data_IF_759446260823
#
_entry.id   IF_759446260823
#
_cell.length_a   1.000
_cell.length_b   1.000
_cell.length_c   1.000
_cell.angle_alpha   90.00
_cell.angle_beta   90.00
_cell.angle_gamma   90.00
#
_symmetry.space_group_name_H-M   'P 1'
#
loop_
_entity.id
_entity.type
_entity.pdbx_description
1 polymer ?
#
# COMPACT_ATOMS: atom_id res chain seq x y z
N UNK A 1 -5.41 62.59 -73.90
CA UNK A 1 -5.55 62.44 -72.32
C UNK A 1 -5.23 60.57 -71.91
N UNK A 2 -4.12 60.19 -71.40
CA UNK A 2 -4.17 58.51 -71.22
C UNK A 2 -4.80 58.57 -69.83
N UNK A 3 -5.43 57.74 -69.88
CA UNK A 3 -5.97 57.11 -68.68
C UNK A 3 -5.06 55.36 -68.53
N UNK A 4 -4.28 55.29 -67.88
CA UNK A 4 -3.49 53.63 -67.68
C UNK A 4 -4.13 52.83 -66.69
N UNK A 5 -4.84 51.71 -67.23
CA UNK A 5 -5.07 50.55 -66.35
C UNK A 5 -4.18 50.05 -65.84
N UNK A 6 -4.42 50.35 -64.27
CA UNK A 6 -3.65 49.07 -63.13
C UNK A 6 -4.83 48.16 -62.87
N UNK A 7 -5.03 46.89 -63.20
CA UNK A 7 -5.80 45.74 -62.83
C UNK A 7 -4.93 44.18 -62.79
N UNK A 8 -5.11 43.48 -62.21
CA UNK A 8 -4.70 42.22 -62.24
C UNK A 8 -3.24 41.86 -62.19
N UNK A 9 -3.18 41.90 -60.60
CA UNK A 9 -1.94 41.00 -59.98
C UNK A 9 -2.39 40.75 -58.18
N UNK A 10 -3.76 40.36 -58.40
CA UNK A 10 -3.83 39.68 -56.53
C UNK A 10 -4.81 38.38 -56.73
N UNK A 11 -4.62 37.69 -57.52
CA UNK A 11 -5.36 36.16 -57.44
C UNK A 11 -4.85 34.89 -57.69
N UNK A 12 -3.83 34.45 -56.94
CA UNK A 12 -2.48 33.04 -56.74
C UNK A 12 -2.03 32.89 -55.79
N UNK A 13 -2.34 33.30 -55.00
CA UNK A 13 -1.35 32.84 -53.42
C UNK A 13 -2.51 32.21 -52.62
N UNK A 14 -3.98 32.57 -52.83
CA UNK A 14 -4.44 31.99 -51.82
C UNK A 14 -4.97 30.11 -51.71
N UNK A 15 -4.67 29.55 -52.56
CA UNK A 15 -4.77 28.45 -52.90
C UNK A 15 -4.34 27.29 -53.14
N UNK A 16 -2.99 27.28 -52.20
CA UNK A 16 -1.90 26.59 -51.90
C UNK A 16 -1.55 26.51 -49.94
N UNK A 17 -2.55 26.51 -49.64
CA UNK A 17 -2.54 26.70 -47.57
C UNK A 17 -3.56 25.75 -47.72
N UNK A 18 -5.11 25.71 -48.61
CA UNK A 18 -6.09 24.36 -48.12
C UNK A 18 -5.73 23.28 -47.68
N UNK A 19 -5.02 22.35 -48.71
CA UNK A 19 -4.79 21.44 -48.60
C UNK A 19 -4.04 20.42 -47.26
N UNK A 20 -2.60 21.40 -47.27
CA UNK A 20 -1.70 21.42 -45.59
C UNK A 20 -2.83 21.69 -44.58
N UNK A 21 -3.46 22.31 -44.25
CA UNK A 21 -4.51 22.14 -43.06
C UNK A 21 -5.51 21.37 -43.03
N UNK A 22 -5.68 20.50 -44.32
CA UNK A 22 -6.93 19.21 -44.13
C UNK A 22 -6.14 18.25 -44.03
N UNK A 23 -4.92 17.98 -44.43
CA UNK A 23 -3.94 17.09 -43.69
C UNK A 23 -3.74 17.15 -42.51
N UNK A 24 -3.13 18.06 -41.42
CA UNK A 24 -2.97 17.95 -40.92
C UNK A 24 -4.24 18.02 -39.90
N UNK A 25 -5.34 18.18 -39.87
CA UNK A 25 -6.28 17.83 -39.24
C UNK A 25 -6.97 16.98 -39.40
N UNK A 26 -6.55 16.14 -39.95
CA UNK A 26 -7.63 14.28 -40.17
C UNK A 26 -6.11 13.71 -39.62
N UNK A 27 -5.14 14.26 -39.56
CA UNK A 27 -3.94 13.10 -39.11
C UNK A 27 -4.17 13.04 -37.40
N UNK A 28 -4.42 14.42 -36.79
CA UNK A 28 -5.35 14.77 -35.62
C UNK A 28 -6.40 13.86 -35.12
N UNK A 29 -7.30 14.08 -36.03
CA UNK A 29 -8.40 12.92 -35.39
C UNK A 29 -8.25 11.70 -35.43
N UNK A 30 -7.09 11.06 -36.45
CA UNK A 30 -6.56 9.85 -36.46
C UNK A 30 -6.21 9.24 -35.15
N UNK A 31 -5.26 10.13 -34.62
CA UNK A 31 -4.60 10.36 -33.42
C UNK A 31 -5.36 9.96 -32.25
N UNK A 32 -6.45 10.80 -32.29
CA UNK A 32 -7.50 10.90 -31.12
C UNK A 32 -7.91 9.35 -31.05
N UNK A 33 -8.46 9.03 -32.48
CA UNK A 33 -8.97 7.54 -32.09
C UNK A 33 -8.38 6.78 -31.37
N UNK A 34 -7.00 6.74 -32.30
CA UNK A 34 -5.66 5.49 -31.82
C UNK A 34 -5.64 5.73 -30.34
N UNK A 35 -5.75 6.99 -29.34
CA UNK A 35 -5.76 6.67 -28.27
C UNK A 35 -7.04 6.46 -27.49
N UNK A 36 -8.34 6.59 -28.40
CA UNK A 36 -9.45 6.50 -27.10
C UNK A 36 -9.45 4.47 -27.90
N UNK A 37 -8.92 3.99 -28.64
CA UNK A 37 -9.09 2.71 -28.97
C UNK A 37 -8.49 1.96 -27.89
N UNK A 38 -7.11 2.81 -27.79
CA UNK A 38 -6.07 2.30 -27.06
C UNK A 38 -6.49 2.05 -25.25
N UNK A 39 -7.29 3.65 -24.84
CA UNK A 39 -7.91 2.83 -23.65
C UNK A 39 -9.24 2.43 -23.80
N UNK A 40 -9.69 1.83 -24.51
CA UNK A 40 -10.72 0.91 -24.68
C UNK A 40 -10.33 -0.28 -24.33
N UNK A 41 -9.30 -0.93 -25.04
CA UNK A 41 -8.34 -2.09 -25.02
C UNK A 41 -8.30 -1.98 -24.00
N UNK A 42 -7.62 -1.25 -23.27
CA UNK A 42 -6.98 -0.85 -21.59
C UNK A 42 -8.23 -1.49 -20.75
N UNK A 43 -9.25 -0.95 -20.61
CA UNK A 43 -10.35 -0.85 -19.82
C UNK A 43 -11.34 -2.20 -19.80
N UNK A 44 -10.68 -2.78 -20.72
CA UNK A 44 -11.38 -3.93 -21.56
C UNK A 44 -10.31 -5.74 -20.66
N UNK A 45 -8.93 -4.70 -20.28
CA UNK A 45 -8.28 -5.68 -20.07
C UNK A 45 -7.44 -6.62 -20.96
N UNK A 46 -7.63 -6.09 -22.32
CA UNK A 46 -6.90 -6.51 -23.48
C UNK A 46 -5.82 -5.57 -23.37
N UNK A 47 -4.69 -6.03 -23.11
CA UNK A 47 -3.39 -5.25 -22.24
C UNK A 47 -2.35 -5.42 -23.65
N UNK A 48 -2.58 -6.50 -24.00
CA UNK A 48 -1.66 -6.51 -25.66
C UNK A 48 -2.27 -5.70 -26.59
N UNK A 49 -3.69 -5.54 -27.08
CA UNK A 49 -4.26 -5.37 -28.27
C UNK A 49 -4.08 -3.37 -27.28
N UNK A 50 -4.00 -3.02 -26.18
CA UNK A 50 -3.53 -1.55 -25.47
C UNK A 50 -2.17 -1.08 -26.04
N UNK A 51 -1.49 -2.15 -25.48
CA UNK A 51 -0.30 -1.75 -25.45
C UNK A 51 0.46 -1.41 -27.31
N UNK A 52 -0.04 -2.18 -28.48
CA UNK A 52 0.00 -1.91 -29.13
C UNK A 52 -0.14 -0.87 -30.28
N UNK A 53 -1.56 -0.41 -29.32
CA UNK A 53 -1.92 0.91 -30.17
C UNK A 53 -1.20 2.11 -29.10
N UNK A 54 -0.43 2.08 -27.93
CA UNK A 54 0.04 3.23 -27.36
C UNK A 54 1.27 2.81 -28.01
N UNK A 55 1.51 2.03 -28.00
CA UNK A 55 3.16 1.92 -29.02
C UNK A 55 2.94 2.77 -30.11
N UNK A 56 1.59 2.64 -31.25
CA UNK A 56 1.81 3.41 -32.38
C UNK A 56 1.34 4.81 -32.17
N UNK A 57 1.11 5.07 -31.12
CA UNK A 57 0.41 6.91 -30.50
C UNK A 57 1.61 7.43 -30.09
N UNK A 58 2.76 6.69 -29.61
CA UNK A 58 4.05 7.04 -29.00
C UNK A 58 4.91 7.39 -30.22
N UNK A 59 4.88 6.61 -30.98
CA UNK A 59 5.56 6.37 -32.72
C UNK A 59 5.41 8.01 -33.23
N UNK A 60 4.11 8.73 -33.10
CA UNK A 60 3.35 9.49 -34.02
C UNK A 60 3.68 10.50 -32.95
N UNK A 61 3.60 10.48 -31.39
CA UNK A 61 3.75 11.76 -30.60
C UNK A 61 3.90 11.68 -29.49
N UNK A 62 5.48 11.47 -29.38
CA UNK A 62 6.39 10.87 -28.12
C UNK A 62 6.20 12.24 -27.34
N UNK A 63 5.66 13.27 -27.06
CA UNK A 63 5.35 14.33 -26.10
C UNK A 63 3.77 13.43 -25.28
N UNK A 64 3.00 12.72 -25.71
CA UNK A 64 1.97 12.10 -24.87
C UNK A 64 2.13 11.52 -23.61
N UNK A 65 2.27 12.35 -22.59
CA UNK A 65 2.65 12.57 -21.26
C UNK A 65 1.93 10.86 -20.09
N UNK A 66 0.84 10.56 -20.77
CA UNK A 66 -0.37 9.77 -20.44
C UNK A 66 0.10 8.21 -20.46
N UNK A 67 0.41 8.63 -22.08
CA UNK A 67 0.52 7.31 -23.39
C UNK A 67 1.80 6.42 -22.67
N UNK A 68 2.50 7.03 -21.59
CA UNK A 68 3.61 6.17 -21.25
C UNK A 68 3.13 5.73 -20.10
N UNK A 69 2.41 5.86 -19.16
CA UNK A 69 2.01 5.27 -17.53
C UNK A 69 1.16 3.73 -18.41
N UNK A 70 0.26 4.36 -19.24
CA UNK A 70 -1.00 3.27 -20.28
C UNK A 70 0.20 2.07 -20.18
N UNK A 71 0.93 2.28 -21.80
CA UNK A 71 1.62 1.79 -22.02
C UNK A 71 2.66 0.75 -21.23
N UNK A 72 3.29 1.43 -19.81
CA UNK A 72 3.92 0.43 -19.12
C UNK A 72 2.98 -0.11 -18.54
N UNK A 73 1.73 -0.11 -17.87
CA UNK A 73 0.84 -0.40 -16.91
C UNK A 73 0.27 -1.73 -17.88
N UNK A 74 0.34 -1.66 -19.92
CA UNK A 74 -0.26 -2.73 -20.19
C UNK A 74 0.66 -3.66 -20.12
N UNK A 75 2.12 -3.73 -19.95
CA UNK A 75 3.12 -4.49 -20.29
C UNK A 75 3.19 -5.28 -18.67
N UNK A 76 3.28 -4.46 -17.39
CA UNK A 76 3.38 -4.82 -16.21
C UNK A 76 1.93 -6.14 -15.95
N UNK A 77 0.57 -5.53 -16.43
CA UNK A 77 -0.27 -6.87 -16.49
C UNK A 77 -0.18 -7.98 -17.40
N UNK A 78 1.05 -7.90 -18.49
CA UNK A 78 1.17 -8.82 -19.16
C UNK A 78 2.22 -10.04 -18.57
N UNK A 79 2.59 -9.32 -17.96
CA UNK A 79 4.17 -10.22 -16.81
C UNK A 79 3.18 -10.81 -15.88
N UNK A 80 3.78 -11.94 -15.95
CA UNK A 80 3.71 -13.13 -14.97
C UNK A 80 4.75 -13.45 -14.24
N UNK A 81 4.83 -13.38 -12.66
CA UNK A 81 5.55 -14.27 -11.61
C UNK A 81 6.35 -15.00 -11.93
N UNK A 82 5.15 -15.71 -12.10
CA UNK A 82 5.14 -17.31 -12.28
C UNK A 82 6.30 -17.88 -13.14
N UNK A 83 6.34 -16.83 -14.14
CA UNK A 83 7.53 -16.96 -15.02
C UNK A 83 8.55 -16.34 -15.51
N UNK A 84 9.19 -15.89 -14.41
CA UNK A 84 10.64 -14.93 -13.79
C UNK A 84 11.41 -16.19 -14.65
N UNK A 85 12.13 -15.64 -15.38
CA UNK A 85 13.21 -16.45 -15.49
C UNK A 85 13.19 -16.62 -17.17
N UNK A 86 11.89 -16.63 -17.57
CA UNK A 86 11.37 -16.87 -19.06
C UNK A 86 11.72 -15.47 -19.86
N UNK A 87 12.82 -15.29 -21.27
CA UNK A 87 13.12 -13.89 -22.04
C UNK A 87 11.91 -13.26 -22.20
N UNK A 88 10.88 -13.71 -22.98
CA UNK A 88 9.89 -12.98 -23.18
C UNK A 88 9.16 -12.60 -22.07
N UNK A 89 8.41 -13.38 -21.14
CA UNK A 89 8.12 -12.73 -19.95
C UNK A 89 8.95 -11.60 -19.20
N UNK A 90 10.34 -11.55 -18.88
CA UNK A 90 10.98 -11.09 -18.30
C UNK A 90 11.13 -9.59 -19.59
N UNK A 91 11.37 -9.50 -20.69
CA UNK A 91 10.98 -8.42 -21.50
C UNK A 91 9.90 -7.56 -21.27
N UNK A 92 8.64 -8.17 -21.02
CA UNK A 92 7.38 -7.11 -20.71
C UNK A 92 8.21 -6.77 -19.66
N UNK A 93 8.26 -6.93 -17.86
CA UNK A 93 8.39 -5.99 -17.29
C UNK A 93 9.66 -5.12 -17.44
N UNK A 94 10.62 -5.61 -18.12
CA UNK A 94 11.69 -4.38 -18.58
C UNK A 94 11.55 -3.46 -19.60
N UNK A 95 10.02 -3.85 -20.37
CA UNK A 95 9.34 -2.29 -21.24
C UNK A 95 8.42 -1.77 -20.28
N UNK A 96 7.56 -2.61 -19.10
CA UNK A 96 7.09 -1.30 -18.38
C UNK A 96 8.12 -0.66 -17.44
N UNK A 97 8.86 -1.24 -16.59
CA UNK A 97 10.08 -0.21 -16.01
C UNK A 97 10.12 0.94 -17.03
N UNK A 98 10.94 0.74 -18.22
CA UNK A 98 10.89 1.85 -19.13
C UNK A 98 10.09 2.13 -19.51
N UNK A 99 9.25 2.28 -19.61
CA UNK A 99 8.06 3.25 -20.03
C UNK A 99 7.36 3.86 -18.64
N UNK A 100 7.36 2.96 -17.45
CA UNK A 100 7.45 3.94 -16.07
C UNK A 100 8.57 5.60 -15.78
N UNK A 101 9.68 4.89 -16.37
CA UNK A 101 10.97 5.96 -16.16
C UNK A 101 10.47 7.32 -16.58
N UNK A 102 9.72 6.80 -18.20
CA UNK A 102 9.62 8.16 -18.99
C UNK A 102 8.66 8.58 -18.77
N UNK A 103 7.37 7.94 -18.13
CA UNK A 103 6.38 8.66 -17.48
C UNK A 103 6.89 9.31 -16.64
N UNK A 104 7.85 9.00 -15.68
CA UNK A 104 8.18 10.36 -14.20
C UNK A 104 8.58 11.27 -15.05
N UNK A 105 9.77 11.27 -16.10
CA UNK A 105 10.69 12.49 -16.56
C UNK A 105 9.40 13.87 -17.31
N UNK A 106 8.94 12.73 -17.99
CA UNK A 106 8.02 13.80 -19.01
C UNK A 106 6.72 14.35 -18.11
N UNK A 107 6.28 13.57 -17.37
CA UNK A 107 5.10 14.30 -16.44
C UNK A 107 5.05 14.99 -15.88
N UNK A 108 3.77 16.09 -16.43
CA UNK A 108 3.84 17.55 -15.93
C UNK A 108 2.74 17.87 -14.39
N UNK A 109 1.73 16.84 -14.87
CA UNK A 109 0.74 16.48 -14.06
C UNK A 109 1.04 15.76 -12.57
N UNK A 110 1.38 16.19 -11.25
CA UNK A 110 1.82 15.72 -10.13
C UNK A 110 1.29 13.96 -9.95
N UNK A 111 -0.02 14.53 -9.74
CA UNK A 111 -0.67 12.75 -9.89
C UNK A 111 -0.14 11.90 -10.38
N UNK A 112 -0.44 11.92 -11.80
CA UNK A 112 0.24 11.00 -12.27
C UNK A 112 1.36 11.10 -12.07
N UNK A 113 2.52 11.53 -12.32
CA UNK A 113 4.21 11.46 -11.51
C UNK A 113 3.98 10.43 -10.71
N UNK A 114 3.49 11.11 -9.54
CA UNK A 114 3.48 10.31 -8.08
C UNK A 114 2.78 8.82 -8.41
N UNK A 115 1.88 8.40 -9.16
CA UNK A 115 1.24 7.21 -9.53
C UNK A 115 2.40 6.74 -10.35
N UNK A 116 2.91 7.19 -11.60
CA UNK A 116 3.93 6.17 -12.47
C UNK A 116 5.05 5.88 -11.26
N UNK A 117 6.05 6.62 -10.21
CA UNK A 117 6.39 6.58 -9.19
C UNK A 117 6.27 5.29 -8.57
N UNK A 118 4.66 5.05 -7.79
CA UNK A 118 4.14 4.30 -7.33
C UNK A 118 4.24 2.48 -7.98
N UNK A 119 3.80 2.77 -9.28
CA UNK A 119 3.88 1.80 -10.01
C UNK A 119 5.48 1.09 -10.35
N UNK A 120 6.08 2.22 -10.59
CA UNK A 120 7.86 2.24 -11.13
C UNK A 120 8.61 1.45 -9.72
N UNK A 121 8.49 1.52 -8.10
CA UNK A 121 8.66 1.31 -7.16
C UNK A 121 8.25 -0.43 -7.13
N UNK A 122 6.74 -0.36 -7.43
CA UNK A 122 6.07 -1.72 -7.31
C UNK A 122 6.57 -2.78 -8.70
N UNK A 123 7.42 -2.53 -9.48
CA UNK A 123 7.94 -3.15 -10.65
C UNK A 123 9.16 -3.60 -10.39
N UNK A 124 9.81 -2.95 -9.30
CA UNK A 124 11.13 -3.00 -9.11
C UNK A 124 11.26 -4.24 -7.36
N UNK A 125 9.85 -4.28 -6.96
CA UNK A 125 9.60 -5.50 -5.82
C UNK A 125 9.60 -6.61 -5.78
N UNK A 126 10.17 -7.77 -5.06
CA UNK A 126 10.33 -8.66 -4.85
C UNK A 126 9.76 -9.78 -5.79
N UNK A 127 8.50 -9.50 -5.88
CA UNK A 127 8.04 -10.46 -7.03
C UNK A 127 7.74 -10.30 -8.52
N UNK A 128 8.57 -9.25 -8.81
CA UNK A 128 9.22 -8.97 -10.56
C UNK A 128 10.36 -8.61 -10.47
N UNK A 129 10.99 -7.45 -10.42
CA UNK A 129 12.39 -7.06 -10.54
C UNK A 129 13.40 -7.81 -9.83
N UNK A 130 13.10 -7.66 -8.61
CA UNK A 130 13.26 -7.46 -7.31
C UNK A 130 14.92 -6.95 -7.18
N UNK A 131 14.83 -5.62 -7.54
CA UNK A 131 15.56 -4.44 -7.54
C UNK A 131 15.55 -3.57 -6.49
N UNK A 132 16.09 -3.61 -5.33
CA UNK A 132 16.06 -2.86 -4.01
C UNK A 132 16.50 -1.73 -4.75
N UNK A 133 17.72 -0.98 -5.18
CA UNK A 133 18.67 -0.73 -5.45
C UNK A 133 18.30 0.53 -6.51
N UNK A 134 17.60 -0.08 -7.39
CA UNK A 134 17.05 0.86 -8.52
C UNK A 134 15.51 1.59 -7.81
N UNK A 135 14.67 0.54 -6.88
CA UNK A 135 13.55 1.41 -6.31
C UNK A 135 13.80 2.33 -4.83
N UNK A 136 14.73 2.50 -4.38
CA UNK A 136 15.70 3.56 -3.16
C UNK A 136 15.28 4.69 -3.85
N UNK A 137 16.20 5.07 -4.56
CA UNK A 137 16.28 6.89 -5.35
C UNK A 137 14.85 7.07 -5.94
N UNK A 138 13.62 5.89 -6.23
CA UNK A 138 12.28 6.53 -6.52
C UNK A 138 11.78 6.96 -5.24
N UNK A 139 11.71 6.11 -4.35
CA UNK A 139 11.27 6.49 -3.07
C UNK A 139 11.56 7.37 -2.65
N UNK A 140 13.24 7.79 -2.47
CA UNK A 140 13.23 9.08 -1.66
C UNK A 140 13.24 10.41 -2.71
N UNK A 141 13.23 10.70 -4.07
CA UNK A 141 12.41 11.33 -4.52
C UNK A 141 10.93 11.65 -4.58
N UNK A 142 10.17 10.68 -4.27
CA UNK A 142 8.55 10.81 -3.55
C UNK A 142 8.64 11.41 -2.20
N UNK A 143 9.23 11.17 -1.45
CA UNK A 143 9.57 11.52 0.18
C UNK A 143 10.17 13.12 -0.10
N UNK A 144 10.96 13.47 -1.24
CA UNK A 144 11.31 15.03 -1.57
C UNK A 144 10.33 15.69 -2.22
N UNK A 145 9.45 14.97 -2.95
CA UNK A 145 8.15 15.62 -3.51
C UNK A 145 7.15 16.19 -2.47
N UNK A 146 7.11 15.23 -1.93
CA UNK A 146 5.99 15.35 -0.51
C UNK A 146 6.31 14.71 1.19
N UNK A 147 7.18 15.73 1.52
CA UNK A 147 7.96 15.39 2.28
C UNK A 147 6.61 15.12 4.06
N UNK A 148 5.93 15.41 3.77
CA UNK A 148 4.34 15.33 4.65
C UNK A 148 3.50 14.29 4.11
N UNK A 149 4.23 12.94 3.49
CA UNK A 149 2.80 11.72 3.14
C UNK A 149 3.89 11.02 4.10
N UNK A 150 3.42 10.09 5.10
CA UNK A 150 4.00 9.68 5.38
C UNK A 150 4.05 7.92 4.93
N UNK A 151 2.92 7.65 4.15
CA UNK A 151 3.38 6.64 2.87
C UNK A 151 4.44 6.22 2.14
N UNK A 152 5.17 7.41 1.82
CA UNK A 152 6.49 7.16 0.90
C UNK A 152 7.52 6.59 2.00
N UNK A 153 7.34 7.14 3.43
CA UNK A 153 8.71 6.68 3.97
C UNK A 153 8.26 5.18 4.92
N UNK A 154 6.88 4.81 4.49
CA UNK A 154 6.46 3.76 5.27
C UNK A 154 6.98 2.18 4.04
N UNK A 155 7.12 2.97 2.77
CA UNK A 155 7.42 2.37 1.53
C UNK A 155 9.03 2.40 1.94
N UNK A 156 9.68 3.03 1.95
CA UNK A 156 11.04 3.10 2.11
C UNK A 156 11.47 2.05 3.40
N UNK A 157 10.62 2.26 4.58
CA UNK A 157 11.32 1.30 5.54
C UNK A 157 11.29 -0.28 5.05
N UNK A 158 9.91 -0.32 4.47
CA UNK A 158 9.77 -1.54 3.87
C UNK A 158 10.75 -2.26 3.15
N UNK A 159 11.09 -1.65 2.39
CA UNK A 159 12.47 -1.73 1.79
C UNK A 159 13.62 -2.26 1.92
N UNK A 160 13.96 -1.22 3.15
CA UNK A 160 14.92 -1.41 3.48
C UNK A 160 14.61 -2.72 4.71
N UNK A 161 13.60 -2.98 5.23
CA UNK A 161 13.44 -3.84 5.99
C UNK A 161 13.18 -5.47 4.99
N UNK A 162 13.01 -5.50 3.72
CA UNK A 162 12.94 -6.60 2.69
C UNK A 162 14.21 -6.59 2.63
N UNK A 163 15.39 -6.05 2.36
CA UNK A 163 16.72 -5.77 2.23
C UNK A 163 17.66 -5.97 3.26
N UNK A 164 17.05 -6.29 4.30
CA UNK A 164 17.72 -6.75 5.63
C UNK A 164 18.34 -6.07 6.51
N UNK A 165 18.18 -4.44 5.82
CA UNK A 165 18.79 -2.98 6.77
C UNK A 165 17.79 -2.71 7.67
N UNK A 166 17.89 -3.56 8.84
CA UNK A 166 17.07 -3.13 9.89
C UNK A 166 17.00 -1.67 10.53
N UNK A 167 18.43 -1.30 10.87
CA UNK A 167 19.24 -0.34 11.33
C UNK A 167 18.51 1.04 10.24
N UNK A 168 18.42 0.84 9.21
CA UNK A 168 18.06 1.94 8.42
C UNK A 168 16.51 2.25 8.31
N UNK A 169 15.75 0.94 8.06
CA UNK A 169 13.82 0.98 8.42
C UNK A 169 14.16 1.76 10.13
N UNK A 170 14.22 1.63 10.85
CA UNK A 170 13.91 2.17 11.73
C UNK A 170 14.33 3.54 12.00
N UNK A 171 15.11 4.39 11.51
CA UNK A 171 15.63 5.36 11.23
C UNK A 171 14.50 6.57 10.51
N UNK A 172 14.24 5.50 8.90
CA UNK A 172 13.17 6.14 8.35
C UNK A 172 11.81 6.24 9.01
N UNK A 173 11.22 4.80 9.92
CA UNK A 173 10.20 4.99 11.21
C UNK A 173 10.17 6.47 11.61
N UNK A 174 11.01 6.15 12.59
CA UNK A 174 11.53 7.87 13.53
C UNK A 174 12.11 9.34 12.60
N UNK A 175 12.27 9.43 11.71
CA UNK A 175 11.73 10.52 10.76
C UNK A 175 10.15 10.87 10.77
N UNK A 176 9.20 9.75 10.44
CA UNK A 176 8.04 9.50 10.79
C UNK A 176 7.61 10.31 11.51
N UNK A 177 8.21 9.59 12.93
CA UNK A 177 7.61 9.89 14.28
C UNK A 177 7.55 11.72 14.46
N UNK A 178 8.91 12.01 14.00
CA UNK A 178 8.89 13.60 14.28
C UNK A 178 7.99 14.65 13.51
N UNK A 179 7.97 13.64 12.35
CA UNK A 179 6.24 14.32 11.50
C UNK A 179 5.16 14.44 11.88
N UNK A 180 4.69 12.92 12.73
CA UNK A 180 3.12 12.68 12.86
C UNK A 180 3.59 12.01 14.24
N UNK A 181 4.07 12.61 15.21
CA UNK A 181 4.02 12.19 16.99
C UNK A 181 2.42 12.04 16.89
N UNK A 182 1.81 12.50 16.57
CA UNK A 182 -0.15 12.35 17.35
C UNK A 182 -0.73 11.26 16.26
N UNK A 183 0.01 11.18 15.57
CA UNK A 183 -0.26 9.93 14.52
C UNK A 183 -0.36 8.11 15.16
N UNK A 184 -1.71 7.84 15.44
CA UNK A 184 -1.55 6.41 15.79
C UNK A 184 -1.61 5.58 14.90
N UNK A 185 -1.73 5.66 13.57
CA UNK A 185 -1.26 4.45 12.65
C UNK A 185 0.25 4.64 12.26
N UNK A 186 0.87 5.63 12.81
CA UNK A 186 2.38 5.35 13.00
C UNK A 186 2.91 4.78 13.40
N UNK A 187 2.56 4.11 14.89
CA UNK A 187 2.96 3.78 16.14
C UNK A 187 2.41 2.38 15.99
N UNK A 188 1.22 2.03 15.17
CA UNK A 188 0.98 0.84 14.86
C UNK A 188 1.86 0.00 13.66
N UNK A 189 1.90 0.71 12.51
CA UNK A 189 3.22 0.80 12.02
C UNK A 189 4.57 0.57 12.53
N UNK A 190 5.24 0.85 13.14
CA UNK A 190 6.11 0.92 13.97
C UNK A 190 6.71 -0.39 14.78
N UNK A 191 5.26 -0.60 15.41
CA UNK A 191 5.01 -2.16 16.27
C UNK A 191 5.20 -2.73 15.35
N UNK A 192 4.41 -2.90 14.46
CA UNK A 192 4.38 -4.02 13.18
C UNK A 192 5.98 -3.76 12.87
N UNK A 193 6.91 -3.35 12.54
CA UNK A 193 8.13 -3.48 12.15
C UNK A 193 8.89 -3.84 13.58
N UNK A 194 8.67 -3.98 14.77
CA UNK A 194 9.53 -4.52 15.57
C UNK A 194 9.26 -5.48 15.85
N UNK A 195 7.51 -5.79 15.40
CA UNK A 195 7.43 -7.43 15.90
C UNK A 195 7.99 -8.41 14.87
N UNK A 196 8.07 -8.14 13.84
CA UNK A 196 8.81 -8.57 12.68
C UNK A 196 10.28 -8.99 12.56
N UNK A 197 10.79 -7.90 13.14
CA UNK A 197 12.27 -8.05 13.69
C UNK A 197 12.55 -8.62 15.00
N UNK A 198 11.36 -8.79 15.82
CA UNK A 198 11.74 -9.75 16.53
C UNK A 198 12.22 -9.02 18.10
N UNK A 199 11.64 -7.65 18.05
CA UNK A 199 11.79 -6.82 19.45
C UNK A 199 10.75 -6.30 20.25
N UNK A 200 10.02 -7.10 21.00
CA UNK A 200 9.19 -7.58 21.76
C UNK A 200 8.77 -6.27 22.38
N UNK A 201 9.39 -5.81 23.24
CA UNK A 201 9.99 -4.46 24.16
C UNK A 201 9.26 -3.23 23.64
N UNK A 202 10.10 -3.02 22.94
CA UNK A 202 9.77 -2.14 21.64
C UNK A 202 8.71 -2.15 20.92
N UNK A 203 8.20 -3.17 20.95
CA UNK A 203 6.86 -3.63 20.09
C UNK A 203 5.56 -3.38 20.91
N UNK A 204 6.08 -3.52 22.51
CA UNK A 204 5.06 -3.05 23.37
C UNK A 204 4.45 -1.57 23.56
N UNK A 205 5.99 -1.32 23.67
CA UNK A 205 6.24 0.39 23.63
C UNK A 205 5.86 1.20 22.54
N UNK A 206 5.84 1.08 21.86
CA UNK A 206 4.81 1.61 20.52
C UNK A 206 3.35 1.50 20.57
N UNK A 207 2.82 0.46 20.91
CA UNK A 207 1.50 0.38 21.20
C UNK A 207 1.47 0.85 22.22
N UNK A 208 1.57 1.18 23.38
CA UNK A 208 1.16 1.90 24.42
C UNK A 208 1.45 3.05 24.20
N UNK A 209 2.13 3.93 23.11
CA UNK A 209 2.09 4.84 22.80
C UNK A 209 1.37 5.16 21.90
N UNK A 210 0.56 4.17 20.85
CA UNK A 210 -0.53 4.82 19.89
C UNK A 210 -1.73 5.05 21.15
N UNK A 211 -1.97 3.59 22.29
CA UNK A 211 -3.27 3.63 23.09
C UNK A 211 -3.26 4.96 24.15
N UNK A 212 -2.06 5.61 24.15
CA UNK A 212 -2.00 6.89 24.97
C UNK A 212 -2.34 8.25 23.95
N UNK A 213 -2.43 7.90 22.44
CA UNK A 213 -2.86 9.14 22.17
C UNK A 213 -4.51 8.78 21.62
N UNK A 214 -4.72 7.53 21.96
CA UNK A 214 -6.44 7.11 21.77
C UNK A 214 -6.69 6.21 22.95
N UNK A 215 -7.20 7.46 24.10
CA UNK A 215 -7.36 6.42 25.14
C UNK A 215 -8.67 5.51 25.15
N UNK A 216 -9.44 6.24 24.45
CA UNK A 216 -11.03 5.80 24.33
C UNK A 216 -10.86 4.81 23.24
N UNK A 217 -10.32 4.03 22.57
CA UNK A 217 -10.47 3.46 21.87
C UNK A 217 -10.18 2.09 22.23
N UNK A 218 -10.85 1.41 22.48
CA UNK A 218 -10.86 -0.86 22.64
C UNK A 218 -9.99 -1.44 21.74
N UNK A 219 -9.70 -0.76 20.88
CA UNK A 219 -8.80 -1.30 20.02
C UNK A 219 -7.68 -1.34 20.00
N UNK A 220 -6.72 -0.42 20.84
CA UNK A 220 -5.39 -0.16 20.77
C UNK A 220 -5.23 -0.58 22.21
N UNK A 221 -6.01 -1.22 23.02
CA UNK A 221 -5.82 -1.84 24.07
C UNK A 221 -5.81 -3.60 23.93
N UNK A 222 -6.91 -3.98 23.16
CA UNK A 222 -6.65 -5.12 22.69
C UNK A 222 -5.61 -5.73 21.95
N UNK A 223 -5.23 -4.77 20.99
CA UNK A 223 -4.31 -5.12 20.42
C UNK A 223 -2.63 -5.01 21.12
N UNK A 224 -2.52 -4.36 22.03
CA UNK A 224 -1.62 -5.07 23.24
C UNK A 224 -1.82 -6.13 23.66
N UNK A 225 -3.19 -6.62 23.75
CA UNK A 225 -3.62 -7.66 24.40
C UNK A 225 -3.27 -9.07 23.37
N UNK A 226 -2.90 -8.86 22.35
CA UNK A 226 -2.77 -10.15 21.68
C UNK A 226 -1.44 -10.17 21.58
N UNK A 227 -0.69 -9.12 21.42
CA UNK A 227 0.70 -9.31 21.43
C UNK A 227 1.36 -10.18 22.50
N UNK A 228 0.46 -9.13 24.12
CA UNK A 228 1.18 -10.10 24.96
C UNK A 228 0.74 -12.01 25.03
N UNK A 229 -0.60 -12.18 24.15
CA UNK A 229 -1.01 -13.45 24.00
C UNK A 229 0.00 -14.18 23.13
N UNK A 230 0.47 -13.68 22.65
CA UNK A 230 1.47 -14.51 21.57
C UNK A 230 2.75 -14.51 21.78
N UNK A 231 3.02 -14.13 22.81
CA UNK A 231 4.22 -13.90 23.46
C UNK A 231 3.99 -14.90 24.05
N UNK A 232 3.32 -15.28 24.99
CA UNK A 232 2.64 -16.09 26.18
C UNK A 232 2.53 -17.60 25.46
N UNK A 233 2.12 -17.51 24.51
CA UNK A 233 1.94 -18.99 23.74
C UNK A 233 2.75 -19.22 22.61
N UNK A 234 3.03 -18.36 21.88
CA UNK A 234 4.45 -18.82 20.65
C UNK A 234 6.20 -19.02 21.03
N UNK A 235 6.29 -18.36 22.22
CA UNK A 235 7.88 -18.37 22.59
C UNK A 235 7.85 -20.15 23.89
N UNK A 236 7.95 -20.62 23.55
CA UNK A 236 8.41 -21.79 24.43
C UNK A 236 9.77 -21.93 25.54
N UNK A 237 10.36 -20.95 25.24
CA UNK A 237 11.30 -20.45 26.13
C UNK A 237 11.44 -20.11 27.22
N UNK A 238 10.04 -19.63 27.19
CA UNK A 238 9.98 -19.03 28.83
C UNK A 238 9.30 -20.26 29.37
N UNK A 239 10.30 -19.97 31.05
CA UNK A 239 9.53 -20.94 32.12
C UNK A 239 7.71 -20.12 32.20
N UNK A 240 7.19 -21.15 33.20
CA UNK A 240 5.42 -20.97 33.79
C UNK A 240 5.75 -19.71 34.11
N UNK A 241 6.56 -19.36 35.34
CA UNK A 241 6.51 -18.00 35.66
C UNK A 241 6.53 -16.42 34.84
N UNK A 242 7.05 -16.82 33.63
CA UNK A 242 7.18 -16.07 32.60
C UNK A 242 6.24 -15.59 31.66
N UNK A 243 5.84 -17.06 31.71
CA UNK A 243 4.38 -17.04 30.80
C UNK A 243 3.21 -16.78 31.23
N UNK A 244 3.21 -17.12 32.67
CA UNK A 244 1.92 -16.27 33.70
C UNK A 244 1.97 -14.60 33.72
N UNK A 245 2.89 -13.84 34.03
CA UNK A 245 3.73 -12.85 33.64
C UNK A 245 3.01 -12.23 32.48
N UNK A 246 3.20 -12.79 31.09
CA UNK A 246 2.50 -12.20 30.08
C UNK A 246 1.20 -12.74 29.84
N UNK A 247 0.50 -13.30 30.76
CA UNK A 247 -0.89 -13.85 30.18
C UNK A 247 -1.70 -12.90 31.37
N UNK A 248 -0.81 -12.41 32.49
CA UNK A 248 -1.50 -11.41 33.13
C UNK A 248 -1.59 -9.88 33.14
N UNK A 249 -0.22 -9.65 32.10
CA UNK A 249 -0.16 -8.26 31.39
C UNK A 249 -1.64 -8.43 30.42
N UNK A 250 -1.42 -9.45 29.51
CA UNK A 250 -2.57 -9.60 28.61
C UNK A 250 -4.08 -9.51 29.09
N UNK A 251 -4.14 -9.83 30.55
CA UNK A 251 -5.63 -9.93 30.94
C UNK A 251 -5.83 -8.44 31.28
N UNK A 252 -4.54 -7.40 32.08
CA UNK A 252 -4.65 -6.69 32.04
C UNK A 252 -5.12 -5.28 30.84
N UNK A 253 -4.84 -5.59 29.94
CA UNK A 253 -4.99 -4.80 28.80
C UNK A 253 -6.09 -5.41 28.04
N UNK A 254 -6.69 -6.38 28.18
CA UNK A 254 -7.72 -6.65 27.44
C UNK A 254 -8.90 -6.07 28.41
N UNK A 255 -8.99 -6.60 29.42
CA UNK A 255 -9.75 -5.55 30.89
C UNK A 255 -10.12 -4.00 30.34
N UNK A 256 -9.17 -3.63 30.18
CA UNK A 256 -9.35 -2.20 29.36
C UNK A 256 -9.94 -1.44 28.31
N UNK A 257 -9.83 -2.33 27.24
CA UNK A 257 -10.48 -2.74 26.58
C UNK A 257 -11.73 -3.06 26.63
N UNK A 258 -12.38 -3.85 27.49
CA UNK A 258 -13.71 -4.50 27.73
C UNK A 258 -14.07 -3.44 28.63
N UNK A 259 -13.76 -2.92 29.66
CA UNK A 259 -14.20 -1.61 30.44
C UNK A 259 -14.19 -0.10 29.32
N UNK A 260 -14.08 -0.13 28.11
CA UNK A 260 -14.44 0.94 27.02
C UNK A 260 -15.52 0.73 26.40
N UNK A 261 -15.48 -0.83 26.54
CA UNK A 261 -16.75 -1.68 25.41
C UNK A 261 -17.23 -3.14 25.74
N UNK A 262 -18.06 -3.58 26.52
CA UNK A 262 -17.87 -4.61 27.00
C UNK A 262 -18.71 -5.57 26.33
N UNK A 263 -19.38 -5.57 24.85
CA UNK A 263 -19.69 -5.95 23.76
C UNK A 263 -18.33 -6.20 22.55
N UNK A 264 -17.39 -5.67 22.60
CA UNK A 264 -16.22 -5.94 22.27
C UNK A 264 -15.91 -7.21 21.75
N UNK A 265 -16.32 -8.11 20.56
CA UNK A 265 -16.42 -9.52 20.64
C UNK A 265 -15.13 -10.23 20.55
N UNK A 266 -14.13 -8.83 19.87
CA UNK A 266 -12.41 -9.97 19.85
C UNK A 266 -11.67 -9.79 20.88
N UNK A 267 -12.25 -8.91 21.76
CA UNK A 267 -11.41 -8.77 23.80
C UNK A 267 -12.22 -10.06 24.37
N UNK A 268 -13.35 -10.27 24.07
CA UNK A 268 -14.30 -11.01 24.81
C UNK A 268 -13.46 -12.61 24.37
N UNK A 269 -13.44 -12.43 23.44
CA UNK A 269 -12.74 -13.94 22.94
C UNK A 269 -11.50 -14.20 23.44
N UNK A 270 -10.11 -13.22 23.33
CA UNK A 270 -8.96 -13.11 23.86
C UNK A 270 -8.90 -13.59 25.45
N UNK A 271 -10.08 -12.22 26.02
CA UNK A 271 -9.66 -12.81 27.66
C UNK A 271 -10.64 -14.13 27.94
N UNK A 272 -10.94 -14.84 27.11
CA UNK A 272 -11.38 -15.80 28.14
C UNK A 272 -10.37 -17.28 27.12
N UNK A 273 -9.39 -16.94 26.08
CA UNK A 273 -8.00 -17.89 25.75
C UNK A 273 -7.02 -17.34 27.05
N UNK A 274 -6.91 -15.94 27.59
CA UNK A 274 -5.80 -15.89 28.02
C UNK A 274 -6.10 -16.55 29.93
N UNK A 275 -7.64 -16.50 29.82
CA UNK A 275 -8.08 -17.64 31.14
C UNK A 275 -7.88 -18.54 31.77
N UNK A 276 -8.18 -19.23 30.49
CA UNK A 276 -7.77 -20.69 29.91
C UNK A 276 -6.45 -20.96 29.86
N UNK A 277 -5.23 -19.78 29.76
CA UNK A 277 -4.14 -20.15 29.75
C UNK A 277 -3.45 -20.03 31.28
N UNK A 278 -4.07 -18.98 31.79
CA UNK A 278 -3.99 -18.95 33.15
C UNK A 278 -4.87 -20.14 34.31
N UNK A 279 -5.78 -20.30 34.01
CA UNK A 279 -5.96 -21.82 34.85
C UNK A 279 -4.89 -22.97 34.32
N UNK A 280 -4.74 -23.02 32.96
CA UNK A 280 -3.74 -24.35 33.10
C UNK A 280 -2.30 -24.02 33.63
N UNK A 281 -1.91 -22.76 34.11
CA UNK A 281 -0.72 -22.45 34.49
C UNK A 281 -0.67 -22.64 36.53
N UNK A 282 -2.46 -22.62 37.06
CA UNK A 282 -2.56 -22.42 38.33
C UNK A 282 -2.44 -23.21 39.05
N UNK A 283 -1.87 -23.71 39.88
CA UNK A 283 -1.97 -25.46 40.82
C UNK A 283 -3.22 -25.67 41.48
N UNK A 284 -3.90 -24.16 42.16
CA UNK A 284 -4.90 -24.77 42.78
C UNK A 284 -6.56 -25.18 41.89
N UNK A 285 -7.03 -26.32 42.39
CA UNK A 285 -7.92 -26.96 41.25
C UNK A 285 -9.43 -26.08 41.33
N UNK A 286 -9.54 -25.34 42.52
CA UNK A 286 -10.82 -24.52 42.91
C UNK A 286 -10.65 -23.33 42.41
N UNK A 287 -9.44 -22.10 42.26
CA UNK A 287 -9.14 -21.55 41.41
C UNK A 287 -9.33 -22.01 39.42
N UNK A 288 -8.67 -22.78 39.22
CA UNK A 288 -8.92 -23.39 37.98
C UNK A 288 -10.07 -23.69 37.08
N UNK A 289 -10.81 -24.39 38.52
CA UNK A 289 -12.50 -24.53 38.06
C UNK A 289 -13.61 -23.32 37.63
N UNK A 290 -13.16 -21.86 38.66
CA UNK A 290 -13.63 -20.95 38.39
C UNK A 290 -13.26 -19.84 37.60
N UNK A 291 -12.13 -19.99 37.18
CA UNK A 291 -11.10 -19.58 35.78
C UNK A 291 -11.78 -20.28 34.64
N UNK A 292 -11.81 -21.24 34.47
CA UNK A 292 -12.76 -21.95 33.61
C UNK A 292 -14.13 -21.33 33.15
N UNK A 293 -15.13 -21.70 34.38
CA UNK A 293 -16.03 -21.29 34.57
C UNK A 293 -16.32 -19.71 34.26
N UNK A 294 -15.61 -19.04 34.55
CA UNK A 294 -15.65 -17.69 34.08
C UNK A 294 -15.53 -17.60 32.17
N UNK A 295 -14.36 -18.30 31.94
CA UNK A 295 -13.74 -18.23 30.24
C UNK A 295 -15.19 -18.51 29.46
N UNK A 296 -15.71 -19.72 30.09
CA UNK A 296 -17.05 -20.00 29.40
C UNK A 296 -18.25 -19.22 29.17
N UNK A 297 -18.54 -18.28 30.25
CA UNK A 297 -19.19 -16.99 30.35
C UNK A 297 -18.91 -15.86 29.56
N UNK A 298 -17.30 -15.64 28.92
CA UNK A 298 -17.01 -14.95 27.93
C UNK A 298 -17.54 -15.53 26.99
N UNK A 299 -16.93 -16.77 26.16
CA UNK A 299 -16.73 -17.52 24.92
C UNK A 299 -18.78 -17.31 24.72
N UNK A 300 -19.44 -17.66 25.42
CA UNK A 300 -21.05 -17.99 25.34
C UNK A 300 -21.53 -16.36 25.00
N UNK A 301 -21.14 -14.94 25.71
CA UNK A 301 -21.40 -13.90 25.44
C UNK A 301 -20.93 -13.77 23.89
N UNK A 302 -19.62 -13.70 23.52
CA UNK A 302 -19.01 -13.55 22.48
C UNK A 302 -19.79 -14.17 21.43
N UNK A 303 -20.61 -15.55 21.52
CA UNK A 303 -21.26 -15.97 20.28
C UNK A 303 -22.83 -15.66 20.26
N UNK A 304 -23.35 -15.51 21.51
CA UNK A 304 -24.62 -14.57 20.66
C UNK A 304 -24.34 -12.99 20.34
N UNK A 305 -23.12 -12.68 20.56
CA UNK A 305 -23.17 -11.60 19.87
C UNK A 305 -22.52 -11.13 18.36
N UNK A 306 -21.71 -12.61 18.16
CA UNK A 306 -21.40 -12.95 16.70
C UNK A 306 -22.75 -13.27 16.08
N UNK A 307 -23.87 -14.10 16.93
CA UNK A 307 -25.06 -14.58 16.26
C UNK A 307 -25.83 -13.12 16.04
N UNK A 308 -25.96 -12.48 17.00
CA UNK A 308 -26.85 -10.78 16.90
C UNK A 308 -26.08 -10.35 15.27
N UNK A 309 -24.86 -10.09 15.68
CA UNK A 309 -24.22 -9.41 14.63
C UNK A 309 -24.49 -10.12 12.80
N UNK A 310 -24.96 -11.52 12.90
CA UNK A 310 -25.18 -12.12 11.61
C UNK A 310 -26.35 -12.53 11.27
N UNK A 311 -26.91 -11.76 12.03
CA UNK A 311 -28.49 -12.24 11.54
C UNK A 311 -29.00 -10.71 11.42
N UNK A 312 -28.36 -9.53 11.18
CA UNK A 312 -29.02 -8.51 10.99
C UNK A 312 -29.49 -7.32 12.16
N UNK A 313 -29.77 -8.23 13.32
CA UNK A 313 -30.58 -7.95 14.68
C UNK A 313 -29.61 -6.68 15.22
N UNK A 314 -29.37 -5.60 14.61
CA UNK A 314 -28.30 -4.85 15.75
C UNK A 314 -29.15 -3.51 16.15
#
# INVERSE_FOLDING_TARGET
MQIRSFGTRLALVATMVLPLVSCQYVDQLKAIKVIQDAHTQYQRADYEGAAALYEEVLANDPDLQDAYFYLANSYDNLFRPALRGEAENDRLLEMAIDNYISSVDIQTNPAMRTLSMQYLVAAYGPDKANDPASSEPVLQQMIQMDPSNPDNYFALAKLYEDSGLYDEAEQVFLQVLDLRADDPAVYLQLAGFYNRSEQFEKTIEALRQRSAIEPDNPEAFYTIATYYWEKAFRDFRLSDEEEETYVMLGLTEVDKALDLNTDYIDALVYKNILMRMQANLTEDLDQQEQLIAEADTLRDRAEELQKLRTSGVS
#
